data_IF_330712901997
#
_entry.id   IF_330712901997
#
_cell.length_a   1.000
_cell.length_b   1.000
_cell.length_c   1.000
_cell.angle_alpha   90.00
_cell.angle_beta   90.00
_cell.angle_gamma   90.00
#
_symmetry.space_group_name_H-M   'P 1'
#
loop_
_entity.id
_entity.type
_entity.pdbx_description
1 polymer ?
#
# COMPACT_ATOMS: atom_id res chain seq x y z
N UNK A 1 -61.61 -5.22 -24.50
CA UNK A 1 -61.32 -6.76 -24.05
C UNK A 1 -60.63 -7.86 -24.83
N UNK A 2 -59.41 -8.21 -23.74
CA UNK A 2 -58.55 -9.45 -24.28
C UNK A 2 -57.32 -8.76 -24.22
N UNK A 3 -56.65 -8.95 -23.52
CA UNK A 3 -55.22 -8.77 -22.82
C UNK A 3 -54.57 -10.26 -23.87
N UNK A 4 -53.51 -9.80 -24.24
CA UNK A 4 -52.39 -11.18 -24.20
C UNK A 4 -51.02 -10.82 -24.97
N UNK A 5 -50.20 -9.86 -23.86
CA UNK A 5 -48.78 -10.46 -23.65
C UNK A 5 -47.22 -10.67 -24.43
N UNK A 6 -46.32 -9.69 -24.11
CA UNK A 6 -44.91 -10.20 -23.93
C UNK A 6 -44.18 -11.33 -25.01
N UNK A 7 -43.81 -10.74 -25.97
CA UNK A 7 -42.96 -11.86 -26.65
C UNK A 7 -41.39 -10.90 -27.13
N UNK A 8 -40.83 -10.54 -25.79
CA UNK A 8 -39.32 -10.45 -25.93
C UNK A 8 -38.71 -10.48 -24.79
N UNK A 9 -38.41 -11.73 -24.63
CA UNK A 9 -37.45 -12.69 -24.42
C UNK A 9 -36.16 -12.89 -25.13
N UNK A 10 -34.95 -12.13 -24.95
CA UNK A 10 -34.10 -12.47 -23.61
C UNK A 10 -33.41 -13.71 -23.68
N UNK A 11 -32.59 -13.91 -24.89
CA UNK A 11 -31.56 -14.82 -24.84
C UNK A 11 -30.00 -14.85 -24.45
N UNK A 12 -30.08 -14.78 -23.32
CA UNK A 12 -28.56 -14.90 -22.29
C UNK A 12 -29.26 -15.38 -20.71
N UNK A 13 -29.59 -16.54 -20.97
CA UNK A 13 -29.70 -17.20 -19.40
C UNK A 13 -28.81 -17.94 -19.31
N UNK A 14 -27.54 -17.86 -19.06
CA UNK A 14 -26.64 -18.91 -18.83
C UNK A 14 -25.46 -18.06 -17.84
N UNK A 15 -25.46 -18.02 -16.60
CA UNK A 15 -24.57 -17.95 -15.42
C UNK A 15 -25.49 -17.60 -14.25
N UNK A 16 -24.97 -18.32 -13.50
CA UNK A 16 -25.61 -18.57 -12.26
C UNK A 16 -25.80 -17.22 -11.67
N UNK A 17 -27.31 -16.79 -10.67
CA UNK A 17 -27.24 -15.91 -10.24
C UNK A 17 -26.62 -16.07 -8.91
N UNK A 18 -26.14 -17.06 -8.12
CA UNK A 18 -25.82 -17.40 -6.71
C UNK A 18 -24.92 -16.60 -6.03
N UNK A 19 -24.40 -14.99 -6.80
CA UNK A 19 -23.84 -14.49 -5.83
C UNK A 19 -24.35 -12.66 -6.25
N UNK A 20 -25.17 -12.75 -6.59
CA UNK A 20 -26.04 -11.25 -5.84
C UNK A 20 -26.90 -11.81 -4.77
N UNK A 21 -25.99 -11.57 -3.62
CA UNK A 21 -26.50 -10.77 -2.53
C UNK A 21 -27.26 -9.33 -2.73
N UNK A 22 -28.17 -9.09 -3.53
CA UNK A 22 -28.88 -7.60 -3.61
C UNK A 22 -30.20 -7.80 -2.62
N UNK A 23 -29.96 -7.84 -1.12
CA UNK A 23 -31.02 -7.46 -0.27
C UNK A 23 -31.67 -6.14 -1.35
N UNK A 24 -32.30 -6.11 -1.93
CA UNK A 24 -33.53 -4.94 -2.12
C UNK A 24 -34.13 -4.09 -1.82
N UNK A 25 -33.36 -3.60 -0.33
CA UNK A 25 -34.16 -2.79 0.44
C UNK A 25 -33.41 -0.90 0.32
N UNK A 26 -33.42 -0.49 1.26
CA UNK A 26 -32.90 0.71 1.33
C UNK A 26 -31.30 0.20 1.83
N UNK A 27 -30.79 0.34 0.91
CA UNK A 27 -29.02 0.22 1.55
C UNK A 27 -28.36 1.53 2.82
N UNK A 28 -28.41 1.18 3.94
CA UNK A 28 -27.59 2.18 4.38
C UNK A 28 -25.80 2.01 4.33
N UNK A 29 -25.48 3.36 4.85
CA UNK A 29 -23.91 3.82 4.49
C UNK A 29 -23.12 2.29 4.81
N UNK A 30 -23.02 1.55 3.73
CA UNK A 30 -22.03 0.19 3.53
C UNK A 30 -20.86 0.28 4.21
N UNK A 31 -21.01 -0.08 5.21
CA UNK A 31 -19.90 -0.48 6.86
C UNK A 31 -19.18 -1.68 6.13
N UNK A 32 -17.57 -1.31 6.67
CA UNK A 32 -16.86 -2.47 5.89
C UNK A 32 -15.84 -3.10 6.47
N UNK A 33 -16.08 -4.62 7.03
CA UNK A 33 -15.74 -5.31 7.55
C UNK A 33 -14.03 -5.02 8.33
N UNK A 34 -13.62 -5.19 8.91
CA UNK A 34 -12.01 -5.33 9.66
C UNK A 34 -11.02 -5.71 8.53
N UNK A 35 -11.61 -6.72 7.72
CA UNK A 35 -11.02 -7.22 6.54
C UNK A 35 -10.73 -6.28 5.66
N UNK A 36 -11.97 -5.93 5.01
CA UNK A 36 -12.82 -5.46 3.77
C UNK A 36 -11.61 -3.84 3.66
N UNK A 37 -10.40 -3.35 4.56
CA UNK A 37 -9.48 -2.39 4.58
C UNK A 37 -8.76 -2.45 3.75
N UNK A 38 -7.90 -1.39 3.53
CA UNK A 38 -6.27 -1.42 2.15
C UNK A 38 -5.24 -1.41 3.40
N UNK A 39 -4.47 -2.18 2.61
CA UNK A 39 -3.14 -2.65 3.90
C UNK A 39 -2.65 -1.50 4.34
N UNK A 40 -1.81 -1.54 5.03
CA UNK A 40 -1.12 -0.22 5.45
C UNK A 40 -0.29 0.27 4.52
N UNK A 41 0.51 -1.33 3.63
CA UNK A 41 1.30 -1.09 2.44
C UNK A 41 1.03 -0.17 1.13
N UNK A 42 -1.04 -0.66 0.91
CA UNK A 42 -1.45 -0.14 -0.20
C UNK A 42 -1.97 1.62 0.53
N UNK A 43 -1.91 1.86 1.42
CA UNK A 43 -2.02 3.39 1.87
C UNK A 43 -0.87 4.22 1.54
N UNK A 44 0.19 3.51 1.93
CA UNK A 44 2.00 4.09 1.72
C UNK A 44 1.53 4.57 0.21
N UNK A 45 1.40 3.20 -0.48
CA UNK A 45 2.15 3.41 -1.77
C UNK A 45 0.99 4.22 -2.33
N UNK A 46 -0.34 4.62 -2.21
CA UNK A 46 -0.93 5.70 -2.79
C UNK A 46 -0.49 6.50 -1.74
N UNK A 47 -0.83 7.46 -1.17
CA UNK A 47 -0.37 8.10 -0.70
C UNK A 47 1.56 9.13 -1.55
N UNK A 48 2.36 7.83 -1.10
CA UNK A 48 3.65 8.49 -1.99
C UNK A 48 3.24 8.09 -3.50
N UNK A 49 2.39 7.70 -4.40
CA UNK A 49 1.72 8.17 -6.04
C UNK A 49 2.58 6.72 -6.52
N UNK A 50 3.02 5.51 -5.79
CA UNK A 50 3.56 4.64 -6.32
C UNK A 50 3.06 3.22 -7.11
N UNK A 51 1.27 3.49 -6.69
CA UNK A 51 0.51 2.39 -7.24
C UNK A 51 0.44 2.73 -8.86
N UNK A 52 0.61 1.58 -9.63
CA UNK A 52 0.29 1.47 -10.94
C UNK A 52 -1.43 1.94 -11.27
N UNK A 53 -1.70 2.41 -12.36
CA UNK A 53 -3.21 2.94 -12.60
C UNK A 53 -4.02 1.97 -11.70
N UNK A 54 -4.45 1.01 -12.78
CA UNK A 54 -5.58 -0.13 -11.96
C UNK A 54 -5.93 -0.28 -10.60
N UNK A 55 -4.44 -0.25 -9.88
CA UNK A 55 -4.23 -0.54 -8.27
C UNK A 55 -4.85 0.96 -7.43
N UNK A 56 -3.86 1.70 -8.31
CA UNK A 56 -4.70 3.41 -8.07
C UNK A 56 -6.03 4.14 -8.13
N UNK A 57 -6.91 2.89 -9.11
CA UNK A 57 -7.90 3.85 -9.06
C UNK A 57 -8.98 2.74 -8.32
N UNK A 58 -8.75 1.73 -7.75
CA UNK A 58 -9.24 0.45 -6.78
C UNK A 58 -9.40 1.37 -5.68
N UNK A 59 -8.25 1.80 -5.65
CA UNK A 59 -7.99 2.51 -4.03
C UNK A 59 -8.43 4.12 -3.80
N UNK A 60 -8.57 4.72 -5.06
CA UNK A 60 -9.30 6.01 -4.87
C UNK A 60 -11.04 5.64 -5.20
N UNK A 61 -11.23 4.75 -5.27
CA UNK A 61 -12.85 4.50 -5.20
C UNK A 61 -13.10 3.75 -3.78
N UNK A 62 -12.11 2.83 -3.35
CA UNK A 62 -12.39 2.19 -1.49
C UNK A 62 -12.48 3.62 -1.21
N UNK A 63 -11.35 4.37 -1.30
CA UNK A 63 -11.37 5.97 -0.44
C UNK A 63 -12.63 7.02 -0.35
N UNK A 64 -13.66 6.55 -1.16
CA UNK A 64 -14.64 7.55 -1.80
C UNK A 64 -15.45 7.00 -0.52
N UNK A 65 -15.64 5.01 -0.76
CA UNK A 65 -16.66 5.12 0.23
C UNK A 65 -16.26 4.53 1.56
N UNK A 66 -14.83 4.32 1.88
CA UNK A 66 -14.68 3.96 3.32
C UNK A 66 -13.69 5.36 4.05
N UNK A 67 -14.59 5.90 5.20
CA UNK A 67 -13.98 7.20 5.85
C UNK A 67 -12.61 6.68 6.79
N UNK A 68 -12.59 5.54 7.33
CA UNK A 68 -11.63 4.97 8.14
C UNK A 68 -10.28 5.03 6.92
N UNK A 69 -10.51 4.13 5.82
CA UNK A 69 -8.64 4.64 4.87
C UNK A 69 -8.70 5.78 4.34
N UNK A 70 -9.57 6.39 4.15
CA UNK A 70 -9.58 8.53 3.90
C UNK A 70 -8.84 8.92 5.47
N UNK A 71 -9.37 8.85 6.10
CA UNK A 71 -8.69 9.24 7.37
C UNK A 71 -7.06 8.89 7.38
N UNK A 72 -6.70 7.43 7.43
CA UNK A 72 -5.60 6.79 7.53
C UNK A 72 -4.89 7.77 6.37
N UNK A 73 -5.22 7.65 5.23
CA UNK A 73 -4.70 8.48 4.02
C UNK A 73 -3.81 10.02 4.61
N UNK A 74 -5.02 10.53 4.91
CA UNK A 74 -4.64 12.10 5.63
C UNK A 74 -3.39 12.05 7.01
N UNK A 75 -3.58 11.00 7.71
CA UNK A 75 -2.74 10.84 8.57
C UNK A 75 -1.71 10.63 8.13
N UNK A 76 -1.19 9.98 7.05
CA UNK A 76 0.12 10.03 6.43
C UNK A 76 0.40 11.08 5.37
N UNK A 77 -0.20 11.75 5.04
CA UNK A 77 -0.32 13.11 4.31
C UNK A 77 0.49 14.00 5.16
N UNK A 78 -0.09 13.99 6.48
CA UNK A 78 0.25 15.06 7.19
C UNK A 78 1.44 14.75 7.95
N UNK A 79 2.17 13.58 8.62
CA UNK A 79 3.26 12.70 8.89
C UNK A 79 4.54 13.45 7.61
N UNK A 80 3.92 13.01 6.07
CA UNK A 80 5.20 13.64 4.81
C UNK A 80 4.94 14.67 5.19
N UNK A 81 4.04 15.77 5.13
CA UNK A 81 4.37 16.78 4.90
C UNK A 81 5.22 17.67 6.09
N UNK A 82 5.05 17.03 7.66
CA UNK A 82 5.71 17.25 8.47
C UNK A 82 7.21 17.05 8.53
N UNK A 83 7.40 16.16 7.81
CA UNK A 83 8.65 15.44 7.63
C UNK A 83 9.61 16.63 6.24
N UNK A 84 9.08 16.76 5.83
CA UNK A 84 8.92 18.15 4.30
C UNK A 84 9.54 19.08 5.02
N UNK A 85 8.61 19.62 6.12
CA UNK A 85 8.48 21.05 6.65
C UNK A 85 9.74 20.97 7.69
N UNK A 86 10.60 19.79 8.39
CA UNK A 86 11.09 19.58 8.91
C UNK A 86 12.74 20.36 8.50
N UNK A 87 13.49 20.09 9.44
CA UNK A 87 15.25 21.36 8.92
C UNK A 87 15.70 20.14 7.97
N UNK A 88 16.34 20.60 6.98
CA UNK A 88 17.17 19.91 5.91
C UNK A 88 18.25 19.08 6.34
N UNK A 89 18.25 17.95 5.70
CA UNK A 89 19.74 17.33 6.87
C UNK A 89 20.59 17.68 5.53
N UNK A 90 21.61 18.12 6.12
CA UNK A 90 22.85 18.45 5.56
C UNK A 90 23.75 17.53 5.25
N UNK A 91 24.61 17.16 4.22
CA UNK A 91 25.63 16.45 3.96
C UNK A 91 27.00 17.01 4.74
N UNK A 92 27.11 16.39 5.73
CA UNK A 92 28.97 16.74 6.05
C UNK A 92 29.83 16.97 5.15
N UNK A 93 30.64 18.09 4.80
CA UNK A 93 31.76 17.76 4.30
C UNK A 93 32.72 17.21 3.96
N UNK A 94 32.89 16.67 5.21
CA UNK A 94 34.27 15.39 5.35
C UNK A 94 33.36 13.95 4.63
N UNK A 95 31.91 13.87 4.52
CA UNK A 95 31.61 12.68 3.70
C UNK A 95 31.72 13.01 2.23
N UNK A 96 30.93 13.76 1.79
CA UNK A 96 31.81 14.67 0.55
C UNK A 96 32.84 14.14 -0.30
N UNK A 97 33.90 14.79 1.00
CA UNK A 97 35.56 14.82 0.33
C UNK A 97 35.82 12.62 0.43
N UNK A 98 35.18 12.31 1.00
CA UNK A 98 34.92 10.14 1.18
C UNK A 98 34.73 9.85 -0.03
N UNK A 99 33.30 10.18 -0.66
CA UNK A 99 32.69 10.30 -1.64
C UNK A 99 33.10 10.58 -2.85
N UNK A 100 33.86 11.24 -2.95
CA UNK A 100 34.72 12.17 -4.18
C UNK A 100 35.90 11.23 -4.32
N UNK A 101 36.48 10.05 -3.06
CA UNK A 101 37.47 9.51 -3.68
C UNK A 101 37.24 7.77 -4.12
N UNK A 102 35.84 7.76 -4.12
CA UNK A 102 35.53 6.23 -4.83
C UNK A 102 35.89 5.76 -6.31
N UNK A 103 36.06 7.04 -6.90
CA UNK A 103 36.53 6.53 -8.63
C UNK A 103 38.23 6.40 -8.81
N UNK A 104 38.44 6.61 -7.42
CA UNK A 104 40.24 7.00 -7.13
C UNK A 104 40.30 5.53 -6.36
N UNK A 105 39.44 4.70 -5.59
CA UNK A 105 39.88 3.65 -4.85
C UNK A 105 39.57 2.23 -5.68
N UNK A 106 40.52 1.68 -5.81
CA UNK A 106 40.41 0.47 -6.18
C UNK A 106 39.62 -0.64 -5.51
N UNK A 107 38.75 -1.14 -6.14
CA UNK A 107 37.96 -2.78 -5.05
C UNK A 107 38.81 -3.40 -3.92
N UNK A 108 38.97 -2.99 -2.40
CA UNK A 108 39.67 -4.27 -2.51
C UNK A 108 39.92 -5.18 -2.85
N UNK A 109 41.11 -6.03 -3.04
CA UNK A 109 41.48 -7.63 -3.61
C UNK A 109 40.56 -8.30 -2.28
N UNK A 110 39.35 -9.25 -2.82
CA UNK A 110 38.55 -9.70 -1.63
C UNK A 110 39.40 -10.15 -0.71
N UNK A 111 39.82 -10.51 0.47
CA UNK A 111 40.35 -11.31 1.24
C UNK A 111 39.95 -12.35 1.01
N UNK A 112 40.85 -13.59 0.99
CA UNK A 112 40.00 -15.20 1.01
C UNK A 112 40.33 -15.21 3.02
N UNK A 113 38.67 -15.19 2.98
CA UNK A 113 38.21 -15.89 4.27
C UNK A 113 37.27 -15.19 5.01
N UNK A 114 35.90 -15.80 5.12
CA UNK A 114 35.15 -15.53 6.36
C UNK A 114 34.85 -14.62 7.26
N UNK A 115 33.54 -13.38 6.55
CA UNK A 115 33.37 -12.92 8.17
C UNK A 115 31.65 -13.07 7.58
N UNK A 116 30.97 -14.19 8.61
CA UNK A 116 30.52 -14.48 8.83
C UNK A 116 29.32 -13.48 9.56
N UNK A 117 28.33 -13.06 8.95
CA UNK A 117 26.91 -12.62 9.60
C UNK A 117 27.09 -12.13 10.61
N UNK A 118 27.40 -10.86 10.88
CA UNK A 118 27.27 -10.21 12.14
C UNK A 118 26.34 -9.22 11.97
N UNK A 119 25.39 -8.94 10.91
CA UNK A 119 24.53 -7.81 11.27
C UNK A 119 23.40 -8.46 11.23
N UNK A 120 22.85 -10.13 11.00
CA UNK A 120 21.97 -10.76 11.53
C UNK A 120 21.58 -10.84 12.80
N UNK A 121 22.72 -11.35 13.91
CA UNK A 121 22.74 -11.99 14.98
C UNK A 121 22.15 -11.09 15.93
N UNK A 122 22.28 -9.30 16.19
CA UNK A 122 21.75 -8.18 16.10
C UNK A 122 20.73 -8.33 16.58
N UNK A 123 19.54 -8.43 15.35
CA UNK A 123 18.28 -8.55 14.95
C UNK A 123 17.91 -9.75 16.33
N UNK A 124 18.69 -10.89 16.64
CA UNK A 124 17.97 -12.01 17.28
C UNK A 124 18.15 -11.87 18.56
N UNK A 125 19.11 -11.20 18.66
CA UNK A 125 19.22 -10.92 20.24
C UNK A 125 18.08 -10.35 21.11
N UNK A 126 17.72 -9.10 20.01
CA UNK A 126 16.93 -8.29 20.69
C UNK A 126 15.49 -9.13 20.70
N UNK A 127 15.54 -10.19 19.93
CA UNK A 127 14.06 -10.73 20.36
C UNK A 127 13.91 -11.78 21.37
N UNK A 128 14.85 -12.11 21.58
CA UNK A 128 14.97 -13.30 22.43
C UNK A 128 14.76 -12.56 23.88
N UNK A 129 14.99 -11.17 24.08
CA UNK A 129 14.72 -10.68 25.32
C UNK A 129 13.35 -10.19 25.86
N UNK A 130 12.77 -9.90 25.08
CA UNK A 130 11.03 -10.26 25.09
C UNK A 130 10.19 -11.86 25.11
N UNK A 131 10.31 -12.17 26.40
CA UNK A 131 10.13 -13.36 26.97
C UNK A 131 10.09 -13.77 28.27
#
# INVERSE_FOLDING_TARGET
MVDRGHVFRRAFSWLPSQFASQSDGPVGPRQFGSTEHLSTEAIAAFVDGELRLTPHLRAAHHLSLCPQCAAEVDAQRQAREALRGSRPVVTPSSLLGLLSEIPHHAPPEPPVETQRSQFADSAERLRRKRR
#
